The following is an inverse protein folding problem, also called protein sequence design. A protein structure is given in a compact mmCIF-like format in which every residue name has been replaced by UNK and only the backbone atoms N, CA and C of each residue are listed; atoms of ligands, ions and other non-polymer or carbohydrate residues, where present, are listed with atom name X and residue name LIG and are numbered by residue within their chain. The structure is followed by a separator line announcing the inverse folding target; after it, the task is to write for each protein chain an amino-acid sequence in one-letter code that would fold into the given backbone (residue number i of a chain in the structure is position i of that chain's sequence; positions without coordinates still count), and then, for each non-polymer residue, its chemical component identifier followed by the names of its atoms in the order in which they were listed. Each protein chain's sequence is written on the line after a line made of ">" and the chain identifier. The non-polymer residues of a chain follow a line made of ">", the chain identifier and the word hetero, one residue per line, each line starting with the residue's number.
data_IF_712476656209
#
_entry.id   IF_712476656209
#
_cell.length_a   1.000
_cell.length_b   1.000
_cell.length_c   1.000
_cell.angle_alpha   90.00
_cell.angle_beta   90.00
_cell.angle_gamma   90.00
#
_symmetry.space_group_name_H-M   'P 1'
#
loop_
_entity.id
_entity.type
_entity.pdbx_description
1 polymer ?
#
# COMPACT_ATOMS: atom_id res chain seq x y z
N UNK A 1 -15.41 10.16 -0.30
CA UNK A 1 -14.13 9.16 -0.87
C UNK A 1 -14.53 8.99 -1.54
N UNK A 2 -15.54 8.22 -2.45
CA UNK A 2 -15.25 7.64 -3.94
C UNK A 2 -15.46 8.68 -5.01
N UNK A 3 -15.44 9.76 -5.00
CA UNK A 3 -15.37 11.11 -5.91
C UNK A 3 -13.48 11.28 -5.51
N UNK A 4 -12.92 10.85 -5.00
CA UNK A 4 -11.63 11.27 -4.44
C UNK A 4 -11.16 12.96 -3.68
N UNK A 5 -12.79 13.48 -3.41
CA UNK A 5 -12.86 14.66 -2.79
C UNK A 5 -12.41 14.72 -1.20
N UNK A 6 -12.45 13.61 -0.41
CA UNK A 6 -12.10 13.26 0.78
C UNK A 6 -11.26 12.22 1.19
N UNK A 7 -10.07 12.29 1.95
CA UNK A 7 -9.28 11.29 1.69
C UNK A 7 -8.67 11.16 3.49
N UNK A 8 -8.37 9.65 3.79
CA UNK A 8 -8.09 9.20 5.18
C UNK A 8 -6.52 9.56 5.76
N UNK A 9 -6.01 10.37 4.22
CA UNK A 9 -4.71 11.23 5.39
C UNK A 9 -4.25 12.20 4.04
N UNK A 10 -3.62 13.24 4.97
CA UNK A 10 -3.49 14.57 4.26
C UNK A 10 -2.04 14.95 4.34
N UNK A 11 -1.38 15.65 3.74
CA UNK A 11 0.30 16.03 3.38
C UNK A 11 -0.04 17.50 4.38
N UNK A 12 1.04 18.21 4.87
CA UNK A 12 1.07 19.24 5.65
C UNK A 12 2.06 20.08 4.57
N UNK A 13 2.31 21.28 4.95
CA UNK A 13 2.72 22.35 3.84
C UNK A 13 4.70 21.72 4.28
N UNK A 14 4.91 20.60 5.64
CA UNK A 14 6.09 20.48 5.63
C UNK A 14 6.27 19.10 5.16
N UNK A 15 5.54 18.50 4.42
CA UNK A 15 5.46 17.48 3.60
C UNK A 15 5.34 16.06 4.69
N UNK A 16 4.62 16.30 5.72
CA UNK A 16 4.74 15.32 6.85
C UNK A 16 2.78 14.37 6.45
N UNK A 17 2.76 13.03 6.76
CA UNK A 17 1.13 12.35 6.76
C UNK A 17 0.97 12.81 7.95
N UNK A 18 -0.73 13.07 7.38
CA UNK A 18 -1.48 13.01 8.66
C UNK A 18 -2.68 12.43 8.55
N UNK A 19 -3.35 11.50 9.27
CA UNK A 19 -4.14 10.61 9.63
C UNK A 19 -5.58 11.92 9.36
N UNK A 20 -6.46 11.55 8.83
CA UNK A 20 -8.07 12.42 9.27
C UNK A 20 -8.83 11.81 9.86
N UNK A 21 -8.87 11.72 11.21
CA UNK A 21 -9.59 11.01 12.33
C UNK A 21 -11.17 10.80 11.48
N UNK A 22 -11.75 11.96 11.73
CA UNK A 22 -13.49 11.82 11.49
C UNK A 22 -13.56 10.85 9.96
N UNK A 23 -12.49 10.69 8.80
CA UNK A 23 -13.05 9.86 8.27
C UNK A 23 -13.19 8.43 8.25
N UNK A 24 -12.02 8.23 9.30
CA UNK A 24 -12.04 6.52 9.82
C UNK A 24 -13.46 6.78 10.30
N UNK A 25 -14.15 7.80 11.50
CA UNK A 25 -15.10 7.82 12.73
C UNK A 25 -16.11 7.29 11.29
N UNK A 26 -16.49 7.81 10.52
CA UNK A 26 -17.40 7.66 9.42
C UNK A 26 -17.01 6.26 8.66
N UNK A 27 -16.45 5.86 8.57
CA UNK A 27 -16.04 4.52 7.81
C UNK A 27 -16.32 3.60 8.98
N UNK A 28 -16.04 4.01 10.32
CA UNK A 28 -15.86 2.81 11.77
C UNK A 28 -18.09 2.92 11.90
N UNK A 29 -18.43 4.41 11.61
CA UNK A 29 -20.25 4.27 11.94
C UNK A 29 -20.82 3.41 10.37
N UNK A 30 -20.31 3.75 9.36
CA UNK A 30 -20.78 2.70 8.59
C UNK A 30 -20.78 0.82 8.19
N UNK A 31 -19.93 0.91 8.74
CA UNK A 31 -19.94 -0.51 9.59
C UNK A 31 -20.99 -1.11 10.57
N UNK A 32 -20.90 -0.29 11.56
CA UNK A 32 -21.95 -0.20 13.02
C UNK A 32 -23.10 -0.40 12.56
N UNK A 33 -23.61 0.82 11.59
CA UNK A 33 -24.92 1.00 11.24
C UNK A 33 -25.60 -0.28 9.91
N UNK A 34 -24.76 -0.40 9.02
CA UNK A 34 -24.98 -1.84 8.48
C UNK A 34 -25.38 -3.14 8.77
N UNK A 35 -26.23 -3.67 8.45
CA UNK A 35 -26.79 -4.96 8.53
C UNK A 35 -26.50 -6.03 7.37
N UNK A 36 -26.22 -7.03 8.06
CA UNK A 36 -25.95 -8.17 7.21
C UNK A 36 -26.92 -8.30 5.90
N UNK A 37 -26.23 -8.95 4.51
CA UNK A 37 -27.02 -8.47 3.56
C UNK A 37 -26.67 -9.67 2.34
N UNK A 38 -27.16 -10.29 2.00
CA UNK A 38 -26.95 -10.73 0.58
C UNK A 38 -26.52 -10.01 -0.55
N UNK A 39 -25.36 -10.45 -0.62
CA UNK A 39 -24.95 -9.29 -1.92
C UNK A 39 -24.39 -10.24 -3.24
N UNK A 40 -25.01 -11.77 -3.20
CA UNK A 40 -24.16 -12.60 -4.11
C UNK A 40 -25.23 -12.08 -6.09
N UNK A 41 -24.59 -12.08 -6.73
CA UNK A 41 -25.34 -11.32 -7.86
C UNK A 41 -24.30 -13.12 -8.67
N UNK A 42 -25.52 -13.14 -9.60
CA UNK A 42 -25.05 -13.91 -10.62
C UNK A 42 -25.33 -15.62 -10.44
N UNK A 43 -24.73 -16.56 -11.28
CA UNK A 43 -24.82 -18.01 -11.07
C UNK A 43 -23.98 -18.16 -9.84
N UNK A 44 -24.65 -18.16 -8.74
CA UNK A 44 -24.56 -18.83 -7.58
C UNK A 44 -22.96 -20.47 -7.40
N UNK A 45 -21.92 -19.68 -7.49
CA UNK A 45 -20.64 -20.48 -7.23
C UNK A 45 -20.12 -19.81 -5.79
N UNK A 46 -20.59 -18.56 -5.80
CA UNK A 46 -19.68 -17.86 -4.84
C UNK A 46 -21.10 -17.29 -3.72
N UNK A 47 -21.07 -17.15 -2.61
CA UNK A 47 -21.61 -16.67 -1.97
C UNK A 47 -21.15 -15.23 -1.33
N UNK A 48 -21.73 -14.25 -1.22
CA UNK A 48 -21.08 -12.88 -0.68
C UNK A 48 -21.93 -12.34 0.26
N UNK A 49 -21.87 -12.34 1.39
CA UNK A 49 -22.69 -11.70 2.60
C UNK A 49 -21.64 -10.76 3.27
N UNK A 50 -21.97 -9.17 3.30
CA UNK A 50 -21.01 -8.14 4.11
C UNK A 50 -22.39 -7.30 4.46
N UNK A 51 -22.01 -6.10 5.30
CA UNK A 51 -22.41 -5.16 5.57
C UNK A 51 -23.06 -4.15 4.05
N UNK A 52 -24.49 -4.34 3.80
CA UNK A 52 -25.07 -3.17 3.18
C UNK A 52 -24.58 -1.48 2.87
N UNK A 53 -24.00 -1.38 3.94
CA UNK A 53 -23.47 0.02 3.91
C UNK A 53 -22.23 0.01 2.81
N UNK A 54 -21.81 -1.32 2.35
CA UNK A 54 -20.01 -1.91 2.10
C UNK A 54 -20.42 -2.48 1.16
N UNK A 55 -20.93 -2.71 0.02
CA UNK A 55 -21.16 -3.26 -1.16
C UNK A 55 -20.11 -3.31 -2.05
N UNK A 56 -19.77 -4.07 -2.95
CA UNK A 56 -18.76 -3.82 -4.15
C UNK A 56 -18.71 -2.15 -4.94
N UNK A 57 -17.84 -1.65 -5.16
CA UNK A 57 -17.93 -0.52 -6.04
C UNK A 57 -18.28 -0.89 -7.33
N UNK A 58 -18.97 -0.35 -8.37
CA UNK A 58 -19.24 -0.58 -9.33
C UNK A 58 -18.62 0.27 -10.57
N UNK A 59 -17.90 0.20 -11.40
CA UNK A 59 -17.51 1.09 -12.30
C UNK A 59 -18.02 0.85 -13.36
N UNK A 60 -18.06 1.66 -14.49
CA UNK A 60 -18.27 1.99 -16.18
C UNK A 60 -17.17 2.49 -17.33
N UNK A 61 -17.69 2.33 -18.34
CA UNK A 61 -16.24 2.46 -18.86
C UNK A 61 -15.69 4.04 -19.30
N UNK A 62 -16.79 4.64 -18.65
CA UNK A 62 -16.25 6.35 -18.46
C UNK A 62 -15.55 6.71 -17.37
N UNK A 63 -15.54 5.58 -16.33
CA UNK A 63 -14.97 6.17 -15.55
C UNK A 63 -13.05 6.32 -15.52
N UNK A 64 -12.86 5.19 -16.52
CA UNK A 64 -11.72 5.37 -16.76
C UNK A 64 -10.62 4.33 -15.92
N UNK A 65 -11.11 3.54 -15.37
CA UNK A 65 -10.05 2.36 -14.55
C UNK A 65 -10.57 1.34 -15.25
N UNK A 66 -9.39 0.26 -16.09
CA UNK A 66 -9.56 -0.81 -16.29
C UNK A 66 -9.45 -1.80 -15.26
N UNK A 67 -10.48 -2.70 -15.02
CA UNK A 67 -10.73 -3.86 -14.48
C UNK A 67 -10.47 -5.16 -15.20
N UNK A 68 -9.53 -5.86 -15.01
CA UNK A 68 -9.23 -7.26 -15.95
C UNK A 68 -10.21 -8.13 -15.71
N UNK A 69 -11.15 -9.22 -16.07
CA UNK A 69 -12.07 -9.78 -15.95
C UNK A 69 -11.29 -10.87 -15.18
N UNK A 70 -11.72 -11.82 -13.66
CA UNK A 70 -10.69 -12.25 -12.83
C UNK A 70 -10.90 -12.52 -11.35
N UNK A 71 -12.25 -11.66 -10.85
CA UNK A 71 -12.69 -12.06 -9.34
C UNK A 71 -11.46 -10.22 -8.95
N UNK A 72 -11.53 -9.92 -8.97
CA UNK A 72 -11.09 -8.17 -8.44
C UNK A 72 -12.17 -7.82 -7.71
N UNK A 73 -11.90 -7.12 -6.77
CA UNK A 73 -13.32 -6.38 -5.80
C UNK A 73 -12.17 -5.04 -5.06
N UNK A 74 -13.05 -4.11 -5.48
CA UNK A 74 -12.91 -2.65 -4.78
C UNK A 74 -14.13 -2.35 -3.91
N UNK A 75 -13.89 -2.17 -2.85
CA UNK A 75 -14.93 -1.87 -1.92
C UNK A 75 -15.76 -0.52 -2.24
N UNK A 76 -16.96 -0.25 -1.81
CA UNK A 76 -17.11 1.25 -1.83
C UNK A 76 -16.89 1.85 -0.27
N UNK A 77 -16.24 2.86 -0.70
CA UNK A 77 -15.69 4.00 -0.20
C UNK A 77 -13.78 3.43 -0.63
N UNK A 78 -13.94 3.18 -1.19
CA UNK A 78 -12.11 3.41 -2.35
C UNK A 78 -12.36 4.51 -3.21
N UNK A 79 -11.62 4.99 -3.94
CA UNK A 79 -11.08 5.81 -4.91
C UNK A 79 -9.88 4.95 -5.67
N UNK A 80 -10.06 5.38 -7.06
CA UNK A 80 -9.55 4.69 -7.83
C UNK A 80 -9.56 5.97 -8.91
N UNK A 81 -8.29 6.86 -9.43
CA UNK A 81 -8.22 7.46 -9.87
C UNK A 81 -8.23 7.02 -11.94
N UNK A 82 -8.21 7.83 -12.92
CA UNK A 82 -8.40 7.41 -14.41
C UNK A 82 -6.87 6.84 -14.49
N UNK A 83 -7.06 6.09 -15.62
CA UNK A 83 -6.09 4.89 -15.68
C UNK A 83 -5.32 4.08 -15.25
N UNK A 84 -5.97 4.22 -13.51
CA UNK A 84 -5.67 2.99 -12.83
C UNK A 84 -6.11 1.72 -13.39
N UNK A 85 -4.89 0.12 -13.39
CA UNK A 85 -5.20 -0.47 -13.89
C UNK A 85 -5.30 -1.87 -12.90
N UNK A 86 -6.28 -2.94 -13.02
CA UNK A 86 -6.40 -3.97 -11.62
C UNK A 86 -6.10 -5.36 -12.47
N UNK A 87 -4.99 -5.49 -12.12
CA UNK A 87 -4.73 -7.01 -12.11
C UNK A 87 -5.52 -8.14 -11.62
N UNK A 88 -6.23 -9.28 -12.02
CA UNK A 88 -6.81 -9.59 -11.23
C UNK A 88 -6.04 -11.32 -10.50
N UNK A 89 -6.80 -11.94 -9.41
CA UNK A 89 -7.58 -11.18 -8.50
C UNK A 89 -6.61 -10.16 -7.54
N UNK A 90 -7.25 -9.14 -7.32
CA UNK A 90 -6.69 -8.07 -6.23
C UNK A 90 -8.03 -7.43 -5.42
N UNK A 91 -7.69 -7.04 -4.26
CA UNK A 91 -8.80 -6.45 -3.62
C UNK A 91 -8.03 -4.88 -3.07
N UNK A 92 -8.91 -3.88 -3.17
CA UNK A 92 -8.84 -2.22 -2.44
C UNK A 92 -10.00 -1.96 -1.37
N UNK A 93 -9.59 -2.50 -0.31
CA UNK A 93 -10.39 -1.56 1.03
C UNK A 93 -10.83 -0.27 0.96
N UNK A 94 -11.89 -0.06 1.36
CA UNK A 94 -12.49 1.32 1.85
C UNK A 94 -12.03 2.19 2.62
N UNK A 95 -11.99 3.27 2.10
CA UNK A 95 -11.24 4.35 2.65
C UNK A 95 -9.57 4.50 1.59
N UNK A 96 -9.42 3.91 0.91
CA UNK A 96 -7.96 3.37 0.65
C UNK A 96 -8.24 4.18 -1.05
N UNK A 97 -7.15 5.20 -1.17
CA UNK A 97 -7.03 6.00 -2.45
C UNK A 97 -6.14 5.80 -3.12
N UNK A 98 -6.33 5.71 -4.62
CA UNK A 98 -5.59 5.17 -5.70
C UNK A 98 -4.94 6.30 -6.94
N UNK A 99 -3.74 6.76 -6.79
CA UNK A 99 -4.05 8.24 -7.63
C UNK A 99 -3.67 7.44 -9.67
N UNK A 100 -3.47 8.25 -10.13
CA UNK A 100 -3.81 8.03 -11.80
C UNK A 100 -2.85 7.19 -12.35
N UNK A 101 -2.90 6.45 -13.29
CA UNK A 101 -1.70 5.28 -14.00
C UNK A 101 -0.83 4.41 -13.20
N UNK A 102 -1.80 4.16 -12.12
CA UNK A 102 -1.21 3.34 -10.88
C UNK A 102 -1.67 1.94 -11.32
N UNK A 103 -0.85 0.66 -11.40
CA UNK A 103 -0.95 -0.74 -11.52
C UNK A 103 -1.04 -1.19 -10.45
N UNK A 104 -2.30 -1.92 -9.81
CA UNK A 104 -2.44 -2.95 -8.71
C UNK A 104 -2.66 -4.31 -9.39
N UNK A 105 -1.44 -5.07 -9.12
CA UNK A 105 -0.93 -6.58 -10.55
C UNK A 105 -1.91 -7.82 -9.16
N UNK A 106 -1.93 -8.74 -9.78
CA UNK A 106 -2.60 -9.97 -9.41
C UNK A 106 -2.18 -10.52 -7.55
N UNK A 107 -3.77 -10.48 -7.19
CA UNK A 107 -3.34 -10.79 -6.20
C UNK A 107 -2.62 -10.10 -4.45
N UNK A 108 -2.73 -8.61 -5.41
CA UNK A 108 -2.27 -7.57 -4.33
C UNK A 108 -3.20 -6.97 -3.51
N UNK A 109 -2.94 -6.74 -2.70
CA UNK A 109 -3.99 -5.78 -1.40
C UNK A 109 -3.94 -4.30 -1.40
N UNK A 110 -4.49 -3.84 -1.71
CA UNK A 110 -4.49 -2.01 -1.40
C UNK A 110 -5.64 -2.05 0.13
N UNK A 111 -4.60 -2.06 1.38
CA UNK A 111 -5.91 -1.85 2.78
C UNK A 111 -6.57 -0.99 2.83
N UNK A 112 -7.09 -0.64 4.00
CA UNK A 112 -8.29 0.11 4.42
C UNK A 112 -7.99 1.52 4.91
N UNK A 113 -8.17 2.60 4.11
CA UNK A 113 -7.44 3.15 4.36
C UNK A 113 -6.11 4.09 3.28
N UNK A 114 -5.39 3.40 3.21
CA UNK A 114 -4.13 3.34 2.21
C UNK A 114 -3.97 4.07 1.37
N UNK A 115 -2.99 4.76 1.36
CA UNK A 115 -3.04 6.17 0.43
C UNK A 115 -1.65 5.86 -0.36
N UNK A 116 -2.27 5.69 -1.65
CA UNK A 116 -1.23 5.21 -2.86
C UNK A 116 -1.46 6.55 -4.34
N UNK A 117 0.09 6.88 -4.26
CA UNK A 117 0.46 8.35 -5.42
C UNK A 117 0.14 7.52 -6.95
N UNK A 118 0.38 8.33 -7.63
CA UNK A 118 -0.57 8.40 -8.80
C UNK A 118 1.07 7.45 -9.45
N UNK A 119 1.35 6.83 -10.95
CA UNK A 119 2.10 5.97 -11.53
C UNK A 119 3.38 5.04 -10.61
N UNK A 120 2.16 4.47 -9.69
CA UNK A 120 3.21 3.32 -8.71
C UNK A 120 2.58 2.19 -9.37
N UNK A 121 3.31 1.00 -8.66
CA UNK A 121 3.64 -0.28 -9.38
C UNK A 121 3.42 -0.96 -8.09
N UNK A 122 2.35 -1.58 -7.92
CA UNK A 122 1.92 -2.31 -7.10
C UNK A 122 2.01 -3.50 -7.46
N UNK A 123 3.00 -4.72 -7.68
CA UNK A 123 3.52 -5.83 -7.85
C UNK A 123 2.62 -7.25 -7.27
N UNK A 124 2.50 -8.34 -8.07
CA UNK A 124 1.83 -9.03 -7.54
C UNK A 124 2.13 -9.82 -6.31
N UNK A 125 0.99 -10.30 -5.10
CA UNK A 125 0.90 -10.50 -4.15
C UNK A 125 1.67 -10.19 -3.13
N UNK A 126 2.13 -8.01 -3.14
CA UNK A 126 2.39 -7.11 -2.80
C UNK A 126 0.55 -6.51 -1.84
N UNK A 127 1.25 -6.26 -0.13
CA UNK A 127 0.54 -6.35 0.32
C UNK A 127 0.20 -4.69 1.33
N UNK A 128 -0.27 -4.04 0.64
CA UNK A 128 -0.44 -2.64 1.53
C UNK A 128 -1.09 -3.12 2.41
N UNK A 129 -1.30 -2.78 4.01
CA UNK A 129 -1.86 -2.98 5.14
C UNK A 129 -2.84 -1.89 5.23
N UNK A 130 -3.56 -2.40 5.91
CA UNK A 130 -4.96 -1.00 6.09
C UNK A 130 -4.47 -0.83 8.13
N UNK A 131 -5.01 0.59 8.03
CA UNK A 131 -4.78 1.29 9.07
C UNK A 131 -6.13 2.00 9.28
N UNK A 132 -7.23 1.39 9.74
CA UNK A 132 -8.74 2.06 10.09
C UNK A 132 -8.19 1.80 11.78
N UNK A 133 -8.10 1.03 12.25
CA UNK A 133 -7.81 1.26 13.85
C UNK A 133 -6.36 1.26 14.43
N UNK A 134 -5.99 2.03 15.20
CA UNK A 134 -6.96 3.08 16.13
C UNK A 134 -7.26 4.67 14.60
N UNK A 135 -8.39 5.14 14.98
CA UNK A 135 -8.37 6.28 14.07
C UNK A 135 -7.21 7.46 13.72
N UNK A 136 -6.43 7.65 15.14
CA UNK A 136 -5.55 8.69 14.64
C UNK A 136 -3.97 8.02 14.25
N UNK A 137 -3.85 6.70 13.76
CA UNK A 137 -3.07 6.13 13.29
C UNK A 137 -2.84 6.47 12.24
N UNK A 138 -1.56 7.07 11.55
CA UNK A 138 -1.44 7.62 10.09
C UNK A 138 -1.91 6.05 9.19
N UNK A 139 -2.57 5.93 7.90
CA UNK A 139 -2.29 4.93 7.35
C UNK A 139 -1.00 4.87 6.50
N UNK A 140 -0.92 3.77 5.92
CA UNK A 140 -0.03 3.36 4.35
C UNK A 140 -0.24 4.73 4.17
N UNK A 141 1.31 5.17 3.39
CA UNK A 141 1.23 5.78 2.26
C UNK A 141 2.63 5.43 1.53
N UNK A 142 2.19 5.30 -0.03
CA UNK A 142 3.14 5.11 -1.11
C UNK A 142 3.06 6.19 -2.24
N UNK A 143 3.55 7.15 -1.97
CA UNK A 143 4.00 8.37 -2.97
C UNK A 143 4.14 8.26 -4.32
N UNK A 144 4.31 9.04 -5.39
CA UNK A 144 4.03 9.05 -6.33
C UNK A 144 5.16 7.77 -6.89
N UNK A 145 5.32 7.44 -8.37
CA UNK A 145 6.39 6.61 -8.69
C UNK A 145 7.03 5.91 -8.07
N UNK A 146 6.42 4.97 -7.25
CA UNK A 146 7.05 4.19 -6.56
C UNK A 146 6.73 2.77 -6.97
N UNK A 147 8.06 1.95 -7.42
CA UNK A 147 7.76 0.76 -7.71
C UNK A 147 7.39 -0.16 -5.92
N UNK A 148 6.80 -1.13 -5.80
CA UNK A 148 6.65 -2.28 -4.78
C UNK A 148 6.46 -3.52 -5.28
N UNK A 149 8.09 -4.21 -5.06
CA UNK A 149 8.07 -5.37 -5.78
C UNK A 149 7.11 -6.67 -5.23
N UNK A 150 7.25 -7.82 -5.83
CA UNK A 150 6.20 -8.86 -6.11
C UNK A 150 6.23 -9.32 -4.39
N UNK A 151 5.32 -9.76 -3.52
CA UNK A 151 5.55 -10.18 -2.34
C UNK A 151 6.34 -9.13 -1.55
N UNK A 152 5.97 -8.19 -1.60
CA UNK A 152 6.50 -6.76 -0.72
C UNK A 152 5.27 -6.45 0.60
N UNK A 153 5.62 -6.43 2.03
CA UNK A 153 4.64 -6.27 2.77
C UNK A 153 4.89 -4.56 3.13
N UNK A 154 4.06 -3.82 2.99
CA UNK A 154 3.95 -2.57 4.07
C UNK A 154 3.20 -2.29 4.37
N UNK A 155 3.46 -2.28 5.97
CA UNK A 155 2.32 -2.32 7.11
C UNK A 155 2.56 -0.94 8.31
N UNK A 156 1.49 -0.90 8.97
CA UNK A 156 1.39 -0.14 10.50
C UNK A 156 2.04 1.73 10.26
N UNK A 157 1.18 2.12 9.25
CA UNK A 157 1.74 3.53 8.29
C UNK A 157 3.29 3.70 8.29
N UNK A 158 3.84 2.98 7.66
CA UNK A 158 5.00 3.09 6.83
C UNK A 158 4.74 3.94 5.46
N UNK A 159 5.64 5.43 5.47
CA UNK A 159 5.85 6.02 4.96
C UNK A 159 6.62 5.62 3.59
N UNK A 160 6.30 4.82 2.29
CA UNK A 160 7.16 5.25 1.11
C UNK A 160 7.47 6.53 0.23
N UNK A 161 8.12 7.05 0.18
CA UNK A 161 8.57 8.64 -0.51
C UNK A 161 8.53 8.41 -2.16
N UNK A 162 8.41 9.42 -2.42
CA UNK A 162 8.32 9.31 -3.97
C UNK A 162 9.41 8.59 -4.75
N UNK A 163 9.28 7.81 -6.05
CA UNK A 163 10.20 7.10 -6.34
C UNK A 163 10.99 6.05 -6.15
N UNK A 164 10.97 5.42 -4.26
CA UNK A 164 11.34 4.56 -4.35
C UNK A 164 10.79 2.92 -4.86
N UNK A 165 11.82 2.50 -4.39
CA UNK A 165 11.85 0.88 -5.31
C UNK A 165 12.22 0.30 -4.11
N UNK A 166 11.06 -1.04 -3.74
CA UNK A 166 11.18 -1.59 -3.14
C UNK A 166 11.40 -2.99 -3.96
N UNK A 167 12.39 -3.70 -3.96
CA UNK A 167 12.96 -5.16 -4.35
C UNK A 167 11.99 -6.02 -3.44
N UNK A 168 11.81 -7.36 -4.58
CA UNK A 168 10.88 -8.23 -4.06
C UNK A 168 11.17 -9.17 -2.86
N UNK A 169 9.72 -9.25 -2.22
CA UNK A 169 10.35 -9.93 -0.38
C UNK A 169 10.36 -8.71 0.68
N UNK A 170 10.67 -7.68 0.24
CA UNK A 170 11.11 -6.61 1.43
C UNK A 170 9.78 -6.21 1.84
N UNK A 171 9.99 -6.18 3.67
CA UNK A 171 8.82 -6.40 4.81
C UNK A 171 8.89 -4.88 5.31
N UNK A 172 7.97 -4.11 5.17
CA UNK A 172 8.78 -3.00 6.49
C UNK A 172 6.98 -3.04 7.30
N UNK A 173 7.90 -2.63 8.49
CA UNK A 173 6.60 -2.34 9.65
C UNK A 173 7.26 -1.21 10.63
N UNK A 174 6.49 -1.31 11.49
CA UNK A 174 6.55 -0.43 12.25
C UNK A 174 8.04 -0.31 13.25
N UNK A 175 8.50 -1.54 13.58
CA UNK A 175 9.71 -1.97 14.41
C UNK A 175 10.74 -2.26 13.32
N UNK A 176 10.58 -2.79 11.79
CA UNK A 176 11.64 -2.78 11.18
C UNK A 176 12.33 -1.56 10.88
N UNK A 177 13.65 -2.18 11.51
CA UNK A 177 14.80 -0.96 11.34
C UNK A 177 15.39 -1.25 9.63
N UNK A 178 15.84 -0.15 8.83
CA UNK A 178 16.01 -0.50 7.34
C UNK A 178 17.51 0.52 7.57
N UNK A 179 18.27 -0.51 7.20
CA UNK A 179 19.82 -0.02 7.16
C UNK A 179 20.37 0.85 5.64
N UNK A 180 20.85 1.80 5.87
CA UNK A 180 20.99 2.76 4.88
C UNK A 180 22.30 2.55 4.45
N UNK A 181 23.04 1.63 3.59
CA UNK A 181 24.15 1.79 3.45
C UNK A 181 25.19 2.73 2.56
N UNK A 182 24.50 3.79 1.84
CA UNK A 182 24.62 4.68 1.16
C UNK A 182 24.92 6.20 1.96
N UNK A 183 24.14 6.30 3.32
CA UNK A 183 24.12 7.56 3.94
C UNK A 183 25.06 6.72 5.01
N UNK A 184 25.09 5.87 5.38
CA UNK A 184 25.46 5.29 6.45
C UNK A 184 24.58 5.24 7.65
N UNK A 185 23.59 5.15 7.97
CA UNK A 185 22.68 5.74 8.48
C UNK A 185 21.31 4.50 8.97
N UNK A 186 20.25 4.52 10.02
CA UNK A 186 19.38 3.51 10.12
C UNK A 186 17.81 4.38 10.52
N UNK A 187 17.36 3.93 9.48
CA UNK A 187 15.47 4.67 9.23
C UNK A 187 14.91 3.97 10.32
N UNK A 188 14.24 4.19 11.45
CA UNK A 188 13.29 3.84 11.95
C UNK A 188 12.12 4.57 12.44
N UNK A 189 11.01 4.12 12.90
CA UNK A 189 9.85 4.72 13.55
C UNK A 189 10.40 4.97 14.32
N UNK A 190 10.41 6.45 15.04
CA UNK A 190 11.06 7.07 16.54
C UNK A 190 9.87 8.33 16.61
N UNK A 191 9.74 8.99 18.27
CA UNK A 191 8.73 10.10 18.35
C UNK A 191 7.39 10.05 17.97
N UNK A 192 6.62 9.22 17.79
CA UNK A 192 5.62 9.15 16.84
C UNK A 192 5.38 9.27 15.49
N UNK A 193 6.44 9.58 14.97
CA UNK A 193 6.45 9.37 13.45
C UNK A 193 6.80 7.99 13.30
N UNK A 194 6.14 7.67 12.01
CA UNK A 194 6.00 6.81 11.16
C UNK A 194 7.66 6.35 10.91
N UNK A 195 7.89 4.91 10.10
CA UNK A 195 9.02 4.41 9.43
C UNK A 195 9.11 4.99 8.10
N UNK A 196 9.73 5.77 7.59
CA UNK A 196 9.70 6.36 6.45
C UNK A 196 10.85 6.04 5.25
N UNK A 197 10.74 5.39 4.39
CA UNK A 197 11.77 5.19 2.92
C UNK A 197 11.63 6.44 2.38
N UNK A 198 12.96 7.29 2.25
CA UNK A 198 13.47 8.11 1.31
C UNK A 198 12.93 7.79 -0.19
N UNK A 199 12.98 9.64 -0.44
CA UNK A 199 12.81 9.50 -2.21
C UNK A 199 13.86 8.67 -2.71
N UNK A 200 13.41 8.04 -3.65
CA UNK A 200 14.69 7.33 -5.13
C UNK A 200 15.32 6.30 -3.94
N UNK A 201 15.08 5.79 -2.61
CA UNK A 201 15.50 4.69 -2.73
C UNK A 201 15.50 3.46 -2.93
N UNK A 202 16.69 2.98 -2.96
CA UNK A 202 16.39 1.48 -3.75
C UNK A 202 16.48 0.34 -2.11
N UNK A 203 15.34 -0.71 -2.16
CA UNK A 203 15.33 -1.11 -0.60
C UNK A 203 15.38 -2.53 -1.26
N UNK A 204 16.64 -3.44 -0.59
CA UNK A 204 16.39 -4.94 -1.14
C UNK A 204 16.16 -5.95 0.16
N UNK A 205 15.64 -6.79 0.08
CA UNK A 205 15.81 -8.13 1.49
C UNK A 205 17.08 -7.62 2.02
N UNK A 206 17.26 -8.15 3.41
CA UNK A 206 18.39 -8.37 3.72
C UNK A 206 18.61 -9.17 5.47
N UNK A 207 20.24 -9.26 5.72
CA UNK A 207 19.79 -9.95 7.19
C UNK A 207 20.70 -9.35 7.89
N UNK A 208 20.28 -8.96 9.63
CA UNK A 208 21.38 -8.62 10.49
C UNK A 208 21.83 -10.09 11.60
N UNK A 209 23.37 -9.80 11.54
CA UNK A 209 23.02 -10.33 12.88
C UNK A 209 22.29 -9.94 14.18
N UNK A 210 21.95 -10.81 15.05
CA UNK A 210 21.57 -10.88 16.40
C UNK A 210 22.68 -10.79 16.96
N UNK A 211 23.05 -10.00 17.89
CA UNK A 211 24.59 -10.28 18.83
C UNK A 211 23.78 -10.32 20.50
N UNK A 212 24.99 -11.27 20.81
CA UNK A 212 24.83 -11.41 22.47
C UNK A 212 23.84 -12.87 22.75
N UNK A 213 23.96 -13.46 23.97
CA UNK A 213 23.48 -14.88 24.50
C UNK A 213 23.25 -15.61 23.58
N UNK A 214 21.99 -16.88 23.69
CA UNK A 214 21.65 -17.48 22.72
C UNK A 214 22.10 -17.26 21.39
N UNK A 215 21.08 -16.16 20.68
CA UNK A 215 21.10 -15.72 19.63
C UNK A 215 22.40 -15.65 18.79
N UNK A 216 23.50 -15.10 19.56
CA UNK A 216 24.96 -15.33 18.98
C UNK A 216 25.60 -16.53 18.62
N UNK A 217 25.44 -17.54 19.89
CA UNK A 217 25.99 -18.53 20.17
C UNK A 217 25.69 -19.75 18.96
N UNK A 218 24.12 -19.23 18.62
CA UNK A 218 23.32 -20.43 17.29
C UNK A 218 23.42 -19.61 16.12
N UNK A 219 24.35 -18.43 15.98
CA UNK A 219 24.30 -17.74 14.60
C UNK A 219 23.30 -17.23 14.04
N UNK A 220 22.44 -17.02 14.76
CA UNK A 220 20.42 -16.29 14.46
C UNK A 220 21.01 -15.12 13.69
N UNK A 221 20.49 -14.87 12.67
CA UNK A 221 20.04 -13.65 12.19
C UNK A 221 18.53 -12.83 12.22
N UNK A 222 18.42 -11.86 12.12
CA UNK A 222 16.77 -11.16 11.80
C UNK A 222 16.58 -10.88 10.40
N UNK A 223 15.58 -11.12 9.44
CA UNK A 223 15.51 -9.87 8.27
C UNK A 223 15.50 -8.81 8.64
N UNK A 224 16.48 -8.05 7.44
CA UNK A 224 15.99 -6.14 7.77
C UNK A 224 16.21 -5.82 6.61
N UNK A 225 15.41 -5.06 6.15
CA UNK A 225 15.74 -4.50 4.87
C UNK A 225 16.55 -3.28 4.30
N UNK A 226 17.14 -3.25 3.46
CA UNK A 226 18.76 -2.57 3.55
C UNK A 226 18.32 -1.73 1.88
N UNK A 227 18.56 -0.64 1.90
CA UNK A 227 18.97 0.91 1.13
C UNK A 227 20.27 0.39 0.48
N UNK A 228 20.22 -0.12 -0.77
CA UNK A 228 21.71 -0.38 -1.32
C UNK A 228 22.55 0.99 -2.57
N UNK A 229 21.06 1.73 -3.11
CA UNK A 229 21.44 2.65 -3.66
C UNK A 229 20.35 3.66 -3.54
N UNK A 230 20.57 4.78 -4.37
CA UNK A 230 19.53 5.55 -4.51
C UNK A 230 19.33 5.49 -6.38
N UNK A 231 17.95 5.90 -6.71
CA UNK A 231 17.57 5.96 -7.72
C UNK A 231 19.01 6.41 -9.18
N UNK A 232 18.92 5.94 -10.19
CA UNK A 232 20.06 6.27 -11.45
C UNK A 232 19.29 6.17 -12.80
N UNK A 233 20.14 6.80 -13.35
CA UNK A 233 19.40 6.58 -15.11
C UNK A 233 19.29 5.23 -15.42
N UNK A 234 20.00 4.27 -15.07
CA UNK A 234 19.89 2.79 -15.30
C UNK A 234 18.87 2.08 -14.34
N UNK A 235 18.53 2.71 -12.76
CA UNK A 235 17.42 2.03 -12.70
C UNK A 235 16.11 2.36 -13.29
N UNK A 236 15.85 4.09 -13.92
CA UNK A 236 14.74 4.78 -14.32
C UNK A 236 14.80 3.50 -15.96
N UNK A 237 15.78 3.49 -16.48
CA UNK A 237 15.67 2.44 -17.77
C UNK A 237 14.67 1.71 -17.67
N UNK A 238 15.38 0.37 -16.78
CA UNK A 238 14.60 -0.82 -16.51
C UNK A 238 13.41 -0.43 -16.13
N UNK A 239 12.65 0.66 -15.27
CA UNK A 239 11.19 0.89 -15.23
C UNK A 239 10.43 1.65 -16.17
N UNK A 240 11.33 2.11 -17.22
CA UNK A 240 10.79 2.67 -18.25
C UNK A 240 10.39 1.63 -19.38
N UNK A 241 11.15 0.53 -19.42
CA UNK A 241 10.53 -0.06 -20.22
C UNK A 241 9.29 -1.50 -19.63
N UNK A 242 8.92 -1.12 -18.58
CA UNK A 242 8.24 -1.76 -17.85
C UNK A 242 6.87 -1.17 -18.05
N UNK A 243 6.51 0.16 -18.05
CA UNK A 243 6.18 1.67 -18.52
C UNK A 243 5.06 0.82 -19.81
N UNK A 244 6.04 0.37 -20.72
CA UNK A 244 6.18 0.24 -21.90
C UNK A 244 5.27 -0.83 -22.54
N UNK A 245 4.42 -1.98 -21.20
CA UNK A 245 4.41 -2.97 -21.61
C UNK A 245 2.77 -3.19 -20.67
N UNK A 246 2.52 -1.54 -20.36
CA UNK A 246 0.90 -1.15 -19.54
C UNK A 246 0.60 -0.34 -20.79
#
# INVERSE_FOLDING_TARGET
>A
LEAGAVRSAVRDADGHWHAVPWVKQGILLAFRVGVMADMTAGSGAFSFIDKDTMPPRRFGADDGVRIVPGGSTIRRGAFLSKGVVCMPPMYVNVGAWVGEGTMIDSHALVGSCAQIGARVHISAAAQIGGVLEPINASPVIVEDGVIVGGNCGVYEGTVVRSGAVLGAGVVLTRGTPVFDLVRETVHRAEGGRPLEIPADAVVVPGSRRIRGGFAEAEGLGLQTPVIVKYRDEKTDLATALEGWLR
#
